data_IF_828851967577
#
_entry.id   IF_828851967577
#
_cell.length_a   1.000
_cell.length_b   1.000
_cell.length_c   1.000
_cell.angle_alpha   90.00
_cell.angle_beta   90.00
_cell.angle_gamma   90.00
#
_symmetry.space_group_name_H-M   'P 1'
#
loop_
_entity.id
_entity.type
_entity.pdbx_description
1 polymer ?
#
# COMPACT_ATOMS: atom_id res chain seq x y z
N UNK A 1 -22.06 8.25 10.72
CA UNK A 1 -20.62 8.09 11.52
C UNK A 1 -19.46 9.11 10.20
N UNK A 2 -18.81 9.24 10.79
CA UNK A 2 -17.63 9.67 10.59
C UNK A 2 -16.24 10.00 11.22
N UNK A 3 -14.84 9.97 10.46
CA UNK A 3 -13.45 9.90 11.64
C UNK A 3 -13.29 11.51 11.27
N UNK A 4 -12.69 12.22 12.72
CA UNK A 4 -12.24 13.14 12.67
C UNK A 4 -11.38 13.08 12.75
N UNK A 5 -10.01 14.32 13.00
CA UNK A 5 -8.42 14.21 13.56
C UNK A 5 -8.00 13.11 13.53
N UNK A 6 -7.33 12.39 12.06
CA UNK A 6 -6.63 11.16 12.22
C UNK A 6 -5.47 11.92 11.98
N UNK A 7 -4.55 10.75 12.91
CA UNK A 7 -3.21 10.97 13.34
C UNK A 7 -2.53 9.49 13.20
N UNK A 8 -1.78 9.57 12.05
CA UNK A 8 -1.43 8.29 12.14
C UNK A 8 0.68 8.39 12.82
N UNK A 9 0.64 6.74 13.09
CA UNK A 9 2.28 6.89 13.18
C UNK A 9 2.59 5.71 12.36
N UNK A 10 3.82 5.07 12.45
CA UNK A 10 4.80 4.18 11.84
C UNK A 10 4.11 3.10 11.44
N UNK A 11 3.31 2.16 12.72
CA UNK A 11 2.93 1.29 12.78
C UNK A 11 1.02 1.03 13.27
N UNK A 12 0.63 2.04 13.43
CA UNK A 12 -0.91 2.57 13.94
C UNK A 12 -1.40 3.96 13.53
N UNK A 13 -2.83 4.06 13.57
CA UNK A 13 -3.63 5.35 13.92
C UNK A 13 -3.97 5.67 14.39
N UNK A 14 -4.56 6.31 14.93
CA UNK A 14 -5.91 7.15 16.43
C UNK A 14 -6.68 7.80 15.59
N UNK A 15 -8.00 8.03 15.71
CA UNK A 15 -8.66 9.26 14.88
C UNK A 15 -10.00 9.04 16.00
N UNK A 16 -11.05 10.07 15.48
CA UNK A 16 -12.25 10.58 16.74
C UNK A 16 -13.13 10.14 15.29
N UNK A 17 -13.96 8.79 16.51
CA UNK A 17 -15.04 8.32 15.83
C UNK A 17 -16.09 9.25 15.96
N UNK A 18 -17.41 9.96 15.20
CA UNK A 18 -17.82 10.76 15.14
C UNK A 18 -19.39 10.25 15.07
N UNK A 19 -20.13 9.50 16.25
CA UNK A 19 -21.73 9.12 15.75
C UNK A 19 -22.86 9.35 16.59
N UNK A 20 -24.40 10.08 16.01
CA UNK A 20 -25.09 10.51 17.41
C UNK A 20 -24.94 11.18 18.01
N UNK A 21 -24.13 11.70 17.89
CA UNK A 21 -23.60 13.36 18.43
C UNK A 21 -22.39 13.27 19.71
N UNK A 22 -22.06 12.08 19.66
CA UNK A 22 -20.99 11.34 20.96
C UNK A 22 -19.69 11.48 20.18
N UNK A 23 -18.39 12.18 20.10
CA UNK A 23 -17.24 11.39 20.01
C UNK A 23 -16.65 10.29 20.85
N UNK A 24 -15.74 9.30 20.07
CA UNK A 24 -15.33 8.45 20.54
C UNK A 24 -13.69 8.45 20.53
N UNK A 25 -13.17 8.24 20.79
CA UNK A 25 -11.24 7.62 20.21
C UNK A 25 -11.28 6.76 19.87
N UNK A 26 -11.18 6.10 18.51
CA UNK A 26 -10.48 4.70 18.17
C UNK A 26 -9.28 5.01 17.46
N UNK A 27 -8.77 3.56 17.60
CA UNK A 27 -7.61 2.89 17.39
C UNK A 27 -7.06 2.07 16.60
N UNK A 28 -6.80 1.93 15.49
CA UNK A 28 -6.51 0.87 14.58
C UNK A 28 -4.83 0.40 14.90
N UNK A 29 -4.39 -1.25 14.75
CA UNK A 29 -3.22 -1.47 14.86
C UNK A 29 -2.48 -1.45 13.09
N UNK A 30 -3.14 -0.55 12.13
CA UNK A 30 -2.28 -0.66 11.24
C UNK A 30 -2.83 0.82 10.23
N UNK A 31 -1.88 1.14 9.51
CA UNK A 31 -1.55 2.48 8.65
C UNK A 31 -2.36 3.00 7.34
N UNK A 32 -3.05 3.92 7.00
CA UNK A 32 -3.71 3.89 5.63
C UNK A 32 -4.86 4.58 6.08
N UNK A 33 -5.60 5.81 5.65
CA UNK A 33 -6.80 6.33 5.64
C UNK A 33 -7.94 5.55 5.78
N UNK A 34 -7.77 4.50 4.47
CA UNK A 34 -8.78 3.77 3.92
C UNK A 34 -8.91 2.50 4.76
N UNK A 35 -7.83 2.13 6.00
CA UNK A 35 -8.61 1.21 6.78
C UNK A 35 -9.20 1.87 7.94
N UNK A 36 -9.19 3.42 8.08
CA UNK A 36 -10.22 4.36 9.07
C UNK A 36 -11.73 4.35 8.00
N UNK A 37 -11.72 4.43 7.09
CA UNK A 37 -13.11 4.18 6.07
C UNK A 37 -13.46 2.93 6.36
N UNK A 38 -12.89 1.79 6.04
CA UNK A 38 -13.29 0.23 6.50
C UNK A 38 -13.99 0.22 8.43
N UNK A 39 -12.79 0.76 8.95
CA UNK A 39 -13.54 1.02 10.72
C UNK A 39 -14.99 1.53 10.89
N UNK A 40 -15.23 2.80 9.89
CA UNK A 40 -16.38 3.08 9.57
C UNK A 40 -18.07 2.02 9.33
N UNK A 41 -17.06 2.05 8.12
CA UNK A 41 -18.37 1.14 7.70
C UNK A 41 -18.49 -0.66 8.71
N UNK A 42 -16.84 -0.73 8.97
CA UNK A 42 -17.61 -2.29 10.28
C UNK A 42 -18.65 -1.83 11.28
N UNK A 43 -18.12 -0.06 11.70
CA UNK A 43 -18.67 0.53 12.94
C UNK A 43 -20.21 0.25 12.28
N UNK A 44 -20.90 1.03 11.52
CA UNK A 44 -21.68 1.54 11.18
C UNK A 44 -22.96 -0.23 10.72
N UNK A 45 -22.00 -1.08 10.52
CA UNK A 45 -22.83 -2.21 10.03
C UNK A 45 -22.69 -3.06 11.19
N UNK A 46 -22.24 -3.14 12.59
CA UNK A 46 -22.31 -3.20 13.81
C UNK A 46 -23.52 -2.71 14.48
N UNK A 47 -23.39 -1.50 14.58
CA UNK A 47 -24.61 -1.00 15.12
C UNK A 47 -26.12 -1.11 14.34
N UNK A 48 -26.35 -1.40 12.92
CA UNK A 48 -26.92 -2.05 12.64
C UNK A 48 -27.75 -3.24 12.91
N UNK A 49 -26.48 -4.45 13.45
CA UNK A 49 -26.51 -5.24 13.61
C UNK A 49 -27.16 -5.24 15.37
N UNK A 50 -27.12 -4.27 16.19
CA UNK A 50 -27.40 -4.42 17.22
C UNK A 50 -25.98 -3.97 18.62
N UNK A 51 -25.66 -3.91 17.72
CA UNK A 51 -24.13 -3.76 19.24
C UNK A 51 -23.70 -2.13 18.83
N UNK A 52 -23.47 -2.19 20.43
CA UNK A 52 -23.00 -0.40 21.02
C UNK A 52 -21.62 -0.28 20.44
N UNK A 53 -21.79 1.17 20.33
CA UNK A 53 -20.35 1.63 20.03
C UNK A 53 -19.30 1.48 21.14
N UNK A 54 -19.40 1.11 22.49
CA UNK A 54 -18.86 0.69 23.54
C UNK A 54 -18.25 -0.54 23.12
N UNK A 55 -18.96 -1.38 22.69
CA UNK A 55 -18.69 -2.90 22.32
C UNK A 55 -17.82 -2.86 21.08
N UNK A 56 -17.94 -2.06 20.05
CA UNK A 56 -17.32 -2.40 18.49
C UNK A 56 -16.04 -1.65 18.43
N UNK A 57 -16.24 -0.29 18.83
CA UNK A 57 -14.95 0.71 19.13
C UNK A 57 -13.63 -0.17 19.53
N UNK A 58 -13.29 -0.83 20.71
CA UNK A 58 -12.41 -1.75 21.00
C UNK A 58 -11.88 -2.94 20.52
N UNK A 59 -13.34 -3.63 19.98
CA UNK A 59 -12.90 -4.40 18.46
C UNK A 59 -11.40 -4.02 17.59
N UNK A 60 -11.92 -3.04 17.03
CA UNK A 60 -10.76 -2.42 16.23
C UNK A 60 -9.18 -2.56 16.73
N UNK A 61 -8.90 -2.51 17.91
CA UNK A 61 -7.16 -2.80 18.48
C UNK A 61 -7.17 -4.66 18.23
N UNK A 62 -8.23 -5.45 17.85
CA UNK A 62 -8.24 -7.02 17.78
C UNK A 62 -7.89 -6.83 15.92
N UNK A 63 -8.04 -5.99 15.02
CA UNK A 63 -7.81 -6.23 14.05
C UNK A 63 -6.42 -6.65 13.17
N UNK A 64 -6.41 -7.77 12.09
CA UNK A 64 -5.16 -8.17 12.19
C UNK A 64 -5.41 -8.51 10.58
N UNK A 65 -4.50 -7.79 9.57
CA UNK A 65 -4.88 -7.20 8.47
C UNK A 65 -4.50 -8.69 7.53
N UNK A 66 -5.34 -9.35 7.10
CA UNK A 66 -5.12 -10.25 6.64
C UNK A 66 -4.56 -11.26 5.21
N UNK A 67 -3.92 -11.94 5.31
CA UNK A 67 -3.28 -12.17 3.62
C UNK A 67 -2.01 -11.08 3.88
N UNK A 68 -1.95 -11.21 2.33
CA UNK A 68 -0.95 -10.31 1.85
C UNK A 68 -1.40 -8.58 1.51
N UNK A 69 -2.04 -7.85 2.57
CA UNK A 69 -2.50 -6.79 2.35
C UNK A 69 -1.76 -5.85 3.34
N UNK A 70 -1.27 -4.92 3.37
CA UNK A 70 -0.08 -4.01 3.56
C UNK A 70 0.78 -4.43 5.00
N UNK A 71 0.96 -5.92 5.39
CA UNK A 71 1.93 -6.61 5.87
C UNK A 71 3.23 -5.89 5.86
N UNK A 72 3.59 -5.44 6.95
CA UNK A 72 4.90 -4.84 7.19
C UNK A 72 6.22 -5.61 7.88
N UNK A 73 7.21 -5.90 7.38
CA UNK A 73 8.15 -6.99 7.82
C UNK A 73 9.76 -6.24 7.62
N UNK A 74 10.54 -6.56 8.63
CA UNK A 74 11.46 -6.38 8.71
C UNK A 74 12.47 -7.14 8.32
N UNK A 75 13.67 -7.51 7.02
CA UNK A 75 14.22 -8.58 6.59
C UNK A 75 15.46 -7.98 6.57
N UNK A 76 16.15 -8.71 7.55
CA UNK A 76 17.42 -8.28 7.82
C UNK A 76 17.50 -6.54 7.99
N UNK A 77 17.97 -5.59 7.45
CA UNK A 77 18.01 -4.04 7.71
C UNK A 77 17.36 -3.36 6.79
N UNK A 78 16.50 -4.31 5.76
CA UNK A 78 15.43 -3.53 4.98
C UNK A 78 14.04 -3.87 5.26
N UNK A 79 12.92 -2.85 5.35
CA UNK A 79 11.98 -2.74 5.43
C UNK A 79 10.84 -3.22 4.30
N UNK A 80 10.18 -4.55 4.28
CA UNK A 80 9.29 -4.55 2.73
C UNK A 80 7.73 -4.27 3.37
N UNK A 81 7.26 -3.82 2.60
CA UNK A 81 5.63 -3.94 2.53
C UNK A 81 4.88 -4.93 1.30
N UNK A 82 4.30 -5.69 1.86
CA UNK A 82 3.68 -6.74 1.09
C UNK A 82 1.95 -6.15 1.16
N UNK A 83 1.39 -5.76 -0.33
CA UNK A 83 0.24 -5.16 -0.36
C UNK A 83 0.24 -6.38 -1.82
N UNK A 84 -0.08 -7.53 -1.83
CA UNK A 84 0.53 -8.70 -3.03
C UNK A 84 -1.17 -9.00 -3.25
N UNK A 85 -1.93 -8.84 -2.57
CA UNK A 85 -3.08 -9.89 -2.70
C UNK A 85 -4.14 -9.26 -4.55
N UNK A 86 -4.32 -7.66 -4.21
CA UNK A 86 -4.56 -7.20 -5.43
C UNK A 86 -4.45 -5.80 -5.85
N UNK A 87 -4.61 -5.74 -7.18
CA UNK A 87 -4.09 -3.82 -7.63
C UNK A 87 -5.50 -3.82 -8.22
N UNK A 88 -5.64 -2.25 -7.82
CA UNK A 88 -6.20 -1.12 -8.69
C UNK A 88 -5.79 0.13 -8.70
N UNK A 89 -5.79 1.20 -8.91
CA UNK A 89 -5.75 2.28 -9.11
C UNK A 89 -5.71 3.12 -8.43
N UNK A 90 -7.14 2.95 -7.33
CA UNK A 90 -7.23 3.45 -5.93
C UNK A 90 -5.82 2.38 -4.97
N UNK A 91 -6.34 1.58 -4.90
CA UNK A 91 -5.10 0.74 -3.86
C UNK A 91 -3.69 1.11 -4.29
N UNK A 92 -3.32 1.18 -5.46
CA UNK A 92 -1.82 1.57 -6.06
C UNK A 92 -1.65 2.99 -5.18
N UNK A 93 -2.50 3.86 -5.70
CA UNK A 93 -2.57 5.36 -4.39
C UNK A 93 -2.46 5.08 -2.79
N UNK A 94 -3.59 4.21 -2.21
CA UNK A 94 -3.42 4.37 -0.75
C UNK A 94 -1.55 3.68 -0.67
N UNK A 95 -1.22 2.46 -1.27
CA UNK A 95 -0.15 2.26 -0.87
C UNK A 95 0.84 2.66 -1.11
N UNK A 96 0.81 3.28 -2.18
CA UNK A 96 2.36 4.62 -1.82
C UNK A 96 1.72 5.19 -1.65
N UNK A 97 1.11 5.97 -1.09
CA UNK A 97 0.93 6.99 0.06
C UNK A 97 0.93 6.61 1.58
N UNK A 98 1.15 5.12 2.14
CA UNK A 98 1.67 4.28 2.73
C UNK A 98 3.09 4.73 3.03
N UNK A 99 4.31 4.24 1.71
CA UNK A 99 5.43 4.17 1.75
C UNK A 99 5.70 5.44 1.89
N UNK A 100 4.86 6.28 1.21
CA UNK A 100 5.37 8.02 1.46
C UNK A 100 5.78 8.84 2.36
N UNK A 101 4.59 8.32 3.38
CA UNK A 101 4.52 8.42 4.82
C UNK A 101 5.34 8.10 5.66
N UNK A 102 6.00 6.63 5.73
CA UNK A 102 7.17 6.08 6.41
C UNK A 102 8.38 6.54 6.77
N UNK A 103 8.57 7.20 7.81
CA UNK A 103 10.17 6.97 8.03
C UNK A 103 11.08 6.63 7.42
N UNK A 104 12.34 6.55 6.65
CA UNK A 104 13.06 5.37 6.18
C UNK A 104 15.12 6.21 6.60
N UNK A 105 15.51 5.48 6.81
CA UNK A 105 17.00 6.14 6.96
C UNK A 105 17.75 6.25 5.35
N UNK A 106 17.29 5.09 4.66
CA UNK A 106 17.51 4.81 3.41
C UNK A 106 16.84 5.07 2.50
N UNK A 107 16.68 4.70 1.56
CA UNK A 107 15.75 5.33 0.02
C UNK A 107 14.08 4.50 0.04
N UNK A 108 13.31 4.66 -0.53
CA UNK A 108 11.68 4.31 -0.89
C UNK A 108 11.57 3.68 -2.16
N UNK A 109 11.30 2.43 -2.04
CA UNK A 109 11.49 1.65 -3.79
C UNK A 109 9.79 1.18 -3.54
N UNK A 110 9.78 1.03 -4.96
CA UNK A 110 8.08 1.18 -5.54
C UNK A 110 8.35 -0.01 -6.51
N UNK A 111 8.08 -1.26 -5.90
CA UNK A 111 8.24 -2.57 -6.98
C UNK A 111 6.61 -2.93 -7.12
N UNK A 112 6.19 -2.94 -8.34
CA UNK A 112 5.18 -2.84 -8.76
C UNK A 112 4.65 -3.34 -9.90
N UNK A 113 3.62 -4.47 -10.35
CA UNK A 113 3.13 -5.05 -11.11
C UNK A 113 1.86 -4.69 -11.92
N UNK A 114 1.54 -5.42 -12.37
CA UNK A 114 0.11 -4.96 -13.55
C UNK A 114 -0.91 -4.99 -12.65
N UNK A 115 -2.25 -3.99 -12.92
CA UNK A 115 -3.19 -4.08 -12.36
C UNK A 115 -3.83 -5.06 -13.64
N UNK A 116 -4.95 -6.04 -13.38
CA UNK A 116 -5.26 -6.85 -14.40
C UNK A 116 -6.64 -6.11 -14.27
N UNK A 117 -7.59 -6.84 -15.30
CA UNK A 117 -9.29 -6.12 -15.40
C UNK A 117 -9.39 -5.04 -15.70
N UNK A 118 -8.67 -4.16 -16.00
CA UNK A 118 -8.55 -3.52 -16.45
C UNK A 118 -9.51 -2.74 -17.62
N UNK A 119 -9.80 -3.22 -18.28
CA UNK A 119 -10.37 -3.40 -19.82
C UNK A 119 -9.48 -2.40 -21.06
N UNK A 120 -10.19 -1.56 -21.13
CA UNK A 120 -9.42 -0.68 -22.34
C UNK A 120 -9.14 0.63 -21.68
N UNK A 121 -9.20 0.94 -20.69
CA UNK A 121 -8.80 1.90 -19.88
C UNK A 121 -7.04 1.45 -19.31
N UNK A 122 -6.59 0.51 -19.03
CA UNK A 122 -5.63 -0.27 -18.84
C UNK A 122 -4.25 0.76 -19.07
N UNK A 123 -4.28 1.00 -20.05
CA UNK A 123 -2.57 1.43 -20.39
C UNK A 123 -2.92 3.15 -19.96
N UNK A 124 -4.10 3.77 -19.83
CA UNK A 124 -4.04 5.23 -19.27
C UNK A 124 -4.21 4.99 -17.80
N UNK A 125 -4.73 3.86 -16.98
CA UNK A 125 -4.57 4.07 -15.81
C UNK A 125 -3.52 3.80 -15.27
N UNK A 126 -2.63 2.50 -16.06
CA UNK A 126 -1.33 2.40 -15.54
C UNK A 126 -0.08 3.32 -15.39
N UNK A 127 -0.04 4.08 -16.72
CA UNK A 127 0.53 5.50 -16.96
C UNK A 127 0.33 6.64 -15.60
N UNK A 128 -1.03 6.62 -15.13
CA UNK A 128 -1.29 7.40 -13.68
C UNK A 128 -0.80 7.01 -12.97
N UNK A 129 -0.50 6.30 -12.19
CA UNK A 129 0.46 5.40 -11.17
C UNK A 129 1.55 6.44 -11.08
N UNK A 130 2.04 6.83 -12.21
CA UNK A 130 3.83 7.26 -12.55
C UNK A 130 3.53 8.61 -11.53
N UNK A 131 2.00 9.47 -10.90
CA UNK A 131 2.20 10.63 -10.44
C UNK A 131 2.30 10.38 -8.77
N UNK A 132 1.99 9.46 -8.70
CA UNK A 132 1.54 9.07 -7.08
C UNK A 132 3.32 8.00 -6.76
N UNK A 133 3.99 7.42 -7.56
CA UNK A 133 5.23 6.77 -7.42
C UNK A 133 6.04 8.31 -7.20
N UNK A 134 6.13 9.40 -8.08
CA UNK A 134 7.26 10.23 -8.36
C UNK A 134 6.85 10.93 -6.77
N UNK A 135 5.56 11.01 -6.11
CA UNK A 135 5.39 11.94 -5.13
C UNK A 135 5.77 10.74 -3.80
N UNK A 136 6.23 9.71 -4.11
CA UNK A 136 6.18 8.94 -2.38
C UNK A 136 7.30 7.62 -2.35
N UNK A 137 8.22 7.71 -3.60
CA UNK A 137 9.23 6.98 -3.79
C UNK A 137 10.55 7.37 -4.58
N UNK A 138 11.48 7.27 -3.77
CA UNK A 138 13.00 7.63 -4.86
C UNK A 138 13.17 6.43 -6.37
N UNK A 139 12.51 5.13 -6.40
CA UNK A 139 12.96 4.48 -7.39
C UNK A 139 11.52 3.73 -7.42
N UNK A 140 11.73 3.38 -8.56
CA UNK A 140 10.64 2.28 -9.36
C UNK A 140 10.95 1.07 -9.76
N UNK A 141 10.84 -0.19 -9.19
CA UNK A 141 10.58 -1.71 -10.16
C UNK A 141 9.71 -2.10 -10.55
N UNK A 142 9.36 -1.75 -12.35
CA UNK A 142 8.19 -2.67 -12.52
C UNK A 142 7.94 -3.58 -13.45
N UNK A 143 6.92 -4.34 -12.86
CA UNK A 143 7.07 -5.95 -13.43
C UNK A 143 5.41 -6.03 -14.35
N UNK A 144 5.79 -6.48 -15.49
CA UNK A 144 4.78 -6.80 -16.65
C UNK A 144 4.43 -5.58 -18.00
N UNK A 145 3.69 -5.97 -19.07
CA UNK A 145 3.42 -5.30 -20.09
C UNK A 145 3.16 -4.27 -19.83
N UNK A 146 1.82 -4.37 -18.90
CA UNK A 146 0.75 -2.97 -19.07
C UNK A 146 1.96 -1.81 -18.51
N UNK A 147 2.75 -2.01 -17.57
CA UNK A 147 3.52 -1.40 -16.90
C UNK A 147 4.62 -0.08 -17.56
N UNK A 148 4.41 -1.11 -18.87
CA UNK A 148 5.74 -0.29 -19.64
C UNK A 148 4.78 1.11 -19.86
N UNK A 149 3.56 1.47 -19.73
CA UNK A 149 3.23 2.88 -19.91
C UNK A 149 3.81 3.52 -18.43
N UNK A 150 3.39 3.14 -17.53
CA UNK A 150 3.95 3.77 -16.35
C UNK A 150 5.34 4.23 -16.59
N UNK A 151 6.22 3.20 -16.92
CA UNK A 151 7.68 3.39 -17.47
C UNK A 151 7.73 4.31 -18.22
N UNK A 152 7.36 4.75 -19.26
CA UNK A 152 7.29 6.14 -20.12
C UNK A 152 7.11 6.93 -19.59
N UNK A 153 6.13 6.80 -18.52
CA UNK A 153 5.19 8.50 -17.82
C UNK A 153 6.33 8.88 -16.85
N UNK A 154 7.16 7.78 -16.13
CA UNK A 154 8.73 8.26 -15.28
C UNK A 154 9.80 8.62 -15.82
N UNK A 155 10.02 7.61 -16.85
CA UNK A 155 11.11 8.30 -17.45
C UNK A 155 11.20 9.80 -18.50
N UNK A 156 9.73 10.59 -18.90
CA UNK A 156 9.45 11.53 -18.91
C UNK A 156 9.45 12.41 -18.08
N UNK A 157 9.39 12.00 -16.67
CA UNK A 157 9.62 12.85 -15.85
C UNK A 157 11.25 12.69 -15.45
N UNK A 158 12.04 12.11 -15.46
CA UNK A 158 13.41 11.89 -15.44
C UNK A 158 13.82 11.10 -14.07
N UNK A 159 12.47 10.35 -13.41
CA UNK A 159 12.62 9.44 -12.62
C UNK A 159 13.24 7.95 -12.63
N UNK A 160 13.83 7.54 -11.59
CA UNK A 160 14.65 6.74 -11.68
C UNK A 160 13.73 4.82 -11.57
N UNK A 161 13.75 4.54 -12.91
CA UNK A 161 12.72 3.46 -13.28
C UNK A 161 13.48 2.14 -13.94
N UNK A 162 13.59 1.45 -13.50
CA UNK A 162 13.76 -0.68 -13.92
C UNK A 162 11.85 -1.04 -14.27
N UNK A 163 12.45 -1.94 -15.47
CA UNK A 163 11.04 -2.73 -15.91
C UNK A 163 11.05 -3.79 -16.38
N UNK A 164 10.93 -4.63 -16.39
CA UNK A 164 11.18 -6.13 -16.90
C UNK A 164 9.41 -6.65 -17.07
N UNK A 165 9.35 -7.63 -18.54
CA UNK A 165 8.45 -8.77 -18.30
C UNK A 165 9.17 -10.01 -17.71
N UNK A 166 10.23 -10.21 -17.30
CA UNK A 166 11.18 -11.61 -16.52
C UNK A 166 11.11 -11.02 -15.34
N UNK A 167 10.44 -11.46 -14.64
CA UNK A 167 10.35 -11.71 -13.28
C UNK A 167 11.83 -11.66 -12.60
N UNK A 168 12.76 -12.66 -13.37
CA UNK A 168 13.70 -13.08 -12.17
C UNK A 168 14.80 -12.08 -12.93
N UNK A 169 14.75 -11.50 -14.10
CA UNK A 169 16.03 -10.33 -14.23
C UNK A 169 15.68 -9.16 -13.40
N UNK A 170 14.20 -8.52 -13.21
CA UNK A 170 13.95 -7.27 -12.67
C UNK A 170 14.19 -7.72 -10.91
N UNK A 171 14.05 -9.38 -10.37
CA UNK A 171 14.63 -9.28 -9.06
C UNK A 171 15.80 -9.17 -8.76
N UNK A 172 16.64 -9.75 -9.77
CA UNK A 172 18.09 -9.64 -9.71
C UNK A 172 18.48 -8.40 -9.46
N UNK A 173 18.20 -7.59 -10.75
CA UNK A 173 18.26 -5.94 -10.46
C UNK A 173 18.03 -5.06 -9.14
N UNK A 174 16.65 -5.14 -8.71
CA UNK A 174 16.22 -5.08 -7.71
C UNK A 174 17.13 -5.48 -6.22
N UNK A 175 17.57 -6.66 -6.28
CA UNK A 175 18.46 -7.06 -5.24
C UNK A 175 20.15 -6.89 -4.62
N UNK A 176 19.85 -6.33 -6.36
CA UNK A 176 21.60 -5.07 -5.96
C UNK A 176 21.64 -3.99 -6.28
N UNK A 177 20.00 -3.43 -6.42
CA UNK A 177 19.78 -2.19 -5.62
C UNK A 177 19.44 -1.78 -4.69
N UNK A 178 18.94 -2.60 -3.99
CA UNK A 178 18.70 -2.09 -2.08
C UNK A 178 20.05 -2.20 -1.32
N UNK A 179 19.55 -1.44 -0.51
CA UNK A 179 20.64 -1.14 0.34
C UNK A 179 20.04 -1.52 1.95
N UNK A 180 20.66 -1.53 2.74
CA UNK A 180 20.66 -1.22 4.14
C UNK A 180 19.79 0.10 4.70
N UNK A 181 18.64 -0.16 5.68
CA UNK A 181 18.04 1.28 5.35
C UNK A 181 16.82 1.50 4.56
N UNK A 182 16.88 0.83 3.65
CA UNK A 182 15.47 0.98 2.55
C UNK A 182 14.14 0.62 3.07
N UNK A 183 13.23 0.67 2.50
CA UNK A 183 11.49 0.69 2.59
C UNK A 183 11.45 0.04 0.96
N UNK A 184 11.13 -1.06 0.80
CA UNK A 184 10.59 -1.93 -0.80
C UNK A 184 8.61 -2.32 -0.34
N UNK A 185 8.07 -1.42 -1.71
CA UNK A 185 6.80 -2.19 -1.26
C UNK A 185 6.62 -2.27 -2.45
N UNK A 186 5.89 -3.80 -2.26
CA UNK A 186 5.44 -4.71 -3.15
C UNK A 186 3.96 -4.99 -3.51
N UNK A 187 3.64 -4.80 -4.52
CA UNK A 187 2.26 -4.84 -5.04
C UNK A 187 2.11 -4.87 -6.54
N UNK A 188 0.47 -5.75 -7.10
CA UNK A 188 0.36 -6.01 -7.66
C UNK A 188 -1.09 -6.51 -8.14
N UNK A 189 -1.50 -6.79 -9.42
CA UNK A 189 -3.20 -7.79 -9.24
C UNK A 189 -2.39 -9.36 -8.77
N UNK A 190 -3.34 -10.25 -8.13
CA UNK A 190 -3.30 -11.70 -7.81
C UNK A 190 -2.10 -12.55 -8.83
N UNK A 191 -2.46 -11.78 -9.94
CA UNK A 191 -1.93 -13.26 -10.88
C UNK A 191 -0.57 -12.73 -11.27
N UNK A 192 0.06 -11.09 -10.49
CA UNK A 192 1.49 -11.05 -11.09
C UNK A 192 2.40 -11.55 -9.88
N UNK A 193 1.77 -12.43 -8.55
CA UNK A 193 2.61 -12.49 -7.70
C UNK A 193 3.46 -12.06 -7.24
N UNK A 194 3.92 -10.90 -6.66
CA UNK A 194 4.72 -9.88 -6.58
C UNK A 194 5.39 -10.90 -5.50
N UNK A 195 4.47 -11.08 -4.56
CA UNK A 195 5.22 -11.94 -3.06
C UNK A 195 6.50 -12.49 -3.65
N UNK A 196 6.81 -13.48 -5.20
CA UNK A 196 7.58 -14.17 -5.67
C UNK A 196 9.03 -12.98 -5.55
N UNK A 197 8.75 -11.89 -5.46
CA UNK A 197 10.11 -11.33 -6.01
C UNK A 197 10.14 -10.95 -4.29
N UNK A 198 9.27 -10.62 -3.54
CA UNK A 198 9.73 -10.11 -2.11
C UNK A 198 10.22 -11.00 -1.48
N UNK A 199 10.05 -12.53 -1.40
CA UNK A 199 10.60 -13.84 -0.74
C UNK A 199 11.84 -13.90 -1.05
N UNK A 200 12.65 -13.01 -2.23
CA UNK A 200 14.35 -13.09 -2.46
C UNK A 200 14.71 -11.85 -1.70
N UNK A 201 14.22 -11.18 -1.23
CA UNK A 201 14.22 -10.55 -0.19
C UNK A 201 14.92 -10.61 0.98
N UNK A 202 16.03 -10.72 1.88
CA UNK A 202 16.39 -10.99 2.97
C UNK A 202 17.09 -10.11 4.13
#
# INVERSE_FOLDING_TARGET
VRAEDIIQTADNQEFTLVYGGKRYTAKLPVVGEHHVMNALAAFAAGIEAGMTAEEIIPAFLRYEASGMRQRIEKRGDITVILDCYNASPTSMESSLSVLGGMECSGRKCAVLGDMLELGEMSAQLHAGVAEYITKNADCAFLYGAEMANCREALERSGFEVHHSTDKAALTAELLSWLRPGDIALFKGSRGMRMEEIAEKVK
#
